data_IF_532925687798
#
_entry.id   IF_532925687798
#
_cell.length_a   1.000
_cell.length_b   1.000
_cell.length_c   1.000
_cell.angle_alpha   90.00
_cell.angle_beta   90.00
_cell.angle_gamma   90.00
#
_symmetry.space_group_name_H-M   'P 1'
#
loop_
_entity.id
_entity.type
_entity.pdbx_description
1 polymer ?
#
# COMPACT_ATOMS: atom_id res chain seq x y z
N UNK A 1 48.64 -58.20 6.82
CA UNK A 1 47.92 -56.76 6.50
C UNK A 1 46.60 -56.82 7.15
N UNK A 2 45.75 -58.12 6.42
CA UNK A 2 44.20 -57.72 6.97
C UNK A 2 43.58 -57.11 7.84
N UNK A 3 44.66 -58.05 9.37
CA UNK A 3 44.10 -57.61 10.55
C UNK A 3 44.48 -55.77 11.10
N UNK A 4 45.18 -55.12 10.33
CA UNK A 4 45.41 -53.44 10.34
C UNK A 4 44.30 -53.04 9.41
N UNK A 5 44.29 -53.27 8.29
CA UNK A 5 42.91 -52.55 7.48
C UNK A 5 41.48 -53.06 8.44
N UNK A 6 40.95 -53.97 9.08
CA UNK A 6 39.95 -54.24 9.65
C UNK A 6 39.72 -53.69 10.83
N UNK A 7 40.98 -53.24 12.05
CA UNK A 7 41.47 -52.33 13.16
C UNK A 7 41.05 -51.38 12.75
N UNK A 8 41.75 -50.59 11.71
CA UNK A 8 41.56 -49.34 11.11
C UNK A 8 40.13 -48.61 10.48
N UNK A 9 39.28 -49.92 9.75
CA UNK A 9 37.83 -49.26 9.80
C UNK A 9 37.02 -49.27 10.60
N UNK A 10 37.75 -50.12 12.01
CA UNK A 10 36.53 -49.85 12.76
C UNK A 10 36.80 -49.29 13.70
N UNK A 11 38.29 -47.70 13.83
CA UNK A 11 38.69 -46.88 13.74
C UNK A 11 37.70 -45.99 13.79
N UNK A 12 37.50 -45.86 12.35
CA UNK A 12 37.01 -45.02 11.44
C UNK A 12 35.38 -44.68 11.77
N UNK A 13 35.01 -45.74 11.78
CA UNK A 13 33.51 -45.98 11.90
C UNK A 13 33.28 -45.15 13.12
N UNK A 14 34.07 -45.52 14.50
CA UNK A 14 33.98 -45.23 15.54
C UNK A 14 34.65 -43.33 15.58
N UNK A 15 35.08 -42.81 14.18
CA UNK A 15 35.00 -41.56 14.12
C UNK A 15 33.55 -41.29 13.72
N UNK A 16 32.70 -41.71 13.24
CA UNK A 16 31.22 -40.82 12.86
C UNK A 16 30.75 -40.88 13.94
N UNK A 17 29.82 -38.87 13.49
CA UNK A 17 29.16 -38.31 14.78
C UNK A 17 28.33 -39.19 15.37
N UNK A 18 28.30 -39.14 16.61
CA UNK A 18 26.90 -40.41 17.44
C UNK A 18 25.61 -40.26 17.07
N UNK A 19 25.13 -39.43 16.02
CA UNK A 19 23.88 -39.30 15.78
C UNK A 19 23.63 -40.60 14.80
N UNK A 20 24.98 -40.65 13.76
CA UNK A 20 24.43 -41.42 13.04
C UNK A 20 25.02 -42.42 13.45
N UNK A 21 25.85 -43.03 14.37
CA UNK A 21 26.01 -44.34 15.00
C UNK A 21 24.93 -44.69 15.81
N UNK A 22 24.08 -44.06 16.76
CA UNK A 22 22.99 -44.23 17.14
C UNK A 22 21.68 -44.40 16.04
N UNK A 23 21.66 -43.83 14.91
CA UNK A 23 20.60 -44.51 13.46
C UNK A 23 21.07 -45.42 13.04
N UNK A 24 22.51 -45.80 12.88
CA UNK A 24 22.99 -47.57 12.10
C UNK A 24 22.76 -48.59 13.56
N UNK A 25 22.86 -47.74 14.78
CA UNK A 25 22.75 -49.67 16.06
C UNK A 25 21.48 -49.84 15.70
N UNK A 26 20.24 -48.75 15.63
CA UNK A 26 18.94 -49.12 15.74
C UNK A 26 18.33 -49.88 14.35
N UNK A 27 19.21 -49.08 13.06
CA UNK A 27 18.06 -49.41 11.93
C UNK A 27 20.04 -49.72 11.05
N UNK A 28 20.39 -50.73 11.40
CA UNK A 28 21.20 -51.50 10.54
C UNK A 28 21.18 -51.65 8.98
N UNK A 29 21.51 -51.41 7.79
CA UNK A 29 21.44 -51.53 6.81
C UNK A 29 21.68 -53.05 6.12
N UNK A 30 21.36 -53.88 5.32
CA UNK A 30 21.60 -55.43 4.80
C UNK A 30 23.32 -55.17 5.01
N UNK A 31 23.59 -54.57 4.48
CA UNK A 31 25.05 -54.25 3.71
C UNK A 31 25.68 -54.15 4.47
N UNK A 32 25.80 -53.71 6.05
CA UNK A 32 26.57 -53.98 7.39
C UNK A 32 26.45 -55.28 7.91
N UNK A 33 25.26 -55.89 7.80
CA UNK A 33 24.57 -57.59 8.20
C UNK A 33 26.00 -58.56 7.96
N UNK A 34 26.17 -59.87 8.45
CA UNK A 34 27.07 -60.61 8.19
C UNK A 34 26.04 -61.36 6.85
N UNK A 35 26.47 -61.65 5.79
CA UNK A 35 26.46 -61.89 4.82
C UNK A 35 26.38 -63.85 5.16
N UNK A 36 24.82 -63.91 5.47
CA UNK A 36 24.74 -65.59 5.34
C UNK A 36 25.32 -66.02 4.37
N UNK A 37 26.50 -67.37 4.93
CA UNK A 37 26.94 -68.31 4.02
C UNK A 37 25.97 -69.20 3.43
N UNK A 38 25.65 -69.94 2.15
CA UNK A 38 25.05 -70.55 1.80
C UNK A 38 24.78 -71.70 2.53
N UNK A 39 23.91 -72.06 3.11
CA UNK A 39 22.89 -73.37 3.76
C UNK A 39 21.92 -73.40 4.63
N UNK A 40 21.99 -71.82 5.39
CA UNK A 40 21.08 -71.56 6.74
C UNK A 40 20.05 -70.25 6.31
N UNK A 41 18.39 -70.68 6.46
CA UNK A 41 17.58 -69.64 5.67
C UNK A 41 17.27 -68.85 6.71
N UNK A 42 18.22 -68.34 7.81
CA UNK A 42 17.89 -67.38 8.69
C UNK A 42 17.64 -65.86 8.35
N UNK A 43 16.60 -65.31 8.57
CA UNK A 43 15.85 -64.33 7.56
C UNK A 43 17.29 -62.88 8.86
N UNK A 44 17.72 -61.87 7.95
CA UNK A 44 18.52 -61.07 8.54
C UNK A 44 18.11 -60.37 10.24
N UNK A 45 18.97 -60.76 11.22
CA UNK A 45 17.98 -60.26 12.82
C UNK A 45 17.89 -58.86 12.46
N UNK A 46 16.76 -58.64 12.24
CA UNK A 46 15.93 -57.30 12.59
C UNK A 46 15.93 -56.66 13.81
N UNK A 47 16.04 -55.61 14.02
CA UNK A 47 16.15 -54.51 14.92
C UNK A 47 14.68 -54.85 15.83
N UNK A 48 14.42 -54.40 16.97
CA UNK A 48 12.83 -54.35 17.10
C UNK A 48 12.46 -53.18 16.75
N UNK A 49 13.18 -51.92 16.38
CA UNK A 49 13.26 -50.29 15.81
C UNK A 49 12.70 -50.65 14.38
N UNK A 50 13.45 -52.16 13.58
CA UNK A 50 13.15 -52.18 12.46
C UNK A 50 11.87 -52.82 12.11
N UNK A 51 11.33 -54.37 12.83
CA UNK A 51 10.12 -54.34 13.11
C UNK A 51 8.61 -53.30 13.21
N UNK A 52 9.20 -52.67 14.07
CA UNK A 52 7.66 -51.44 14.38
C UNK A 52 7.88 -50.51 13.34
N UNK A 53 9.21 -49.95 12.85
CA UNK A 53 9.01 -49.24 11.37
C UNK A 53 9.91 -49.73 10.35
N UNK A 54 10.04 -50.28 9.40
CA UNK A 54 10.96 -51.24 8.45
C UNK A 54 11.58 -49.84 7.68
N UNK A 55 11.35 -48.28 7.48
CA UNK A 55 11.49 -47.67 6.76
C UNK A 55 11.03 -46.37 7.80
N UNK A 56 12.40 -45.80 8.63
CA UNK A 56 11.78 -44.85 9.63
C UNK A 56 11.73 -43.03 8.82
N UNK A 57 11.76 -43.24 7.66
CA UNK A 57 11.70 -41.98 7.20
C UNK A 57 10.08 -41.71 6.41
N UNK A 58 9.78 -42.82 6.51
CA UNK A 58 8.56 -42.61 5.68
C UNK A 58 7.26 -43.22 6.88
N UNK A 59 5.84 -42.29 6.33
CA UNK A 59 5.12 -43.04 7.42
C UNK A 59 4.60 -44.04 7.17
N UNK A 60 3.78 -44.66 8.57
CA UNK A 60 3.28 -46.46 8.11
C UNK A 60 1.76 -46.36 8.73
N UNK A 61 1.25 -47.02 7.73
CA UNK A 61 0.23 -47.44 8.46
C UNK A 61 -0.18 -48.25 9.31
N UNK A 62 -0.33 -48.38 10.09
CA UNK A 62 -0.94 -49.07 11.47
C UNK A 62 -1.96 -50.07 11.07
N UNK A 63 -2.06 -51.76 10.95
CA UNK A 63 -2.52 -52.78 10.36
C UNK A 63 -3.92 -52.62 11.34
N UNK A 64 -3.91 -52.22 12.70
CA UNK A 64 -5.26 -53.17 13.51
C UNK A 64 -6.17 -51.25 13.38
N UNK A 65 -5.44 -50.49 13.51
CA UNK A 65 -6.45 -49.18 13.04
C UNK A 65 -6.52 -48.51 12.44
N UNK A 66 -5.77 -48.96 11.37
CA UNK A 66 -5.72 -48.56 9.64
C UNK A 66 -5.10 -46.92 10.03
N UNK A 67 -4.88 -46.29 10.82
CA UNK A 67 -4.14 -45.09 11.13
C UNK A 67 -2.81 -44.72 10.54
N UNK A 68 -2.63 -43.52 9.64
CA UNK A 68 -0.96 -43.64 9.01
C UNK A 68 -0.19 -42.80 10.39
N UNK A 69 0.57 -43.59 10.92
CA UNK A 69 1.90 -43.04 11.59
C UNK A 69 2.97 -42.04 11.39
N UNK A 70 3.36 -41.06 11.68
CA UNK A 70 4.13 -40.17 11.39
C UNK A 70 5.59 -40.69 11.37
N UNK A 71 6.59 -40.83 10.38
CA UNK A 71 7.71 -41.20 10.30
C UNK A 71 8.19 -40.90 11.75
N UNK A 72 9.29 -41.55 12.54
CA UNK A 72 9.73 -42.09 13.42
C UNK A 72 11.06 -40.95 13.57
N UNK A 73 11.69 -40.54 12.09
CA UNK A 73 12.18 -39.21 12.17
C UNK A 73 11.58 -38.43 11.35
N UNK A 74 11.14 -37.02 11.72
CA UNK A 74 10.62 -36.16 10.90
C UNK A 74 11.71 -35.48 9.38
N UNK A 75 11.42 -34.88 8.81
CA UNK A 75 11.83 -34.29 7.48
C UNK A 75 12.61 -33.49 7.79
N UNK A 76 12.76 -32.90 9.27
CA UNK A 76 13.76 -31.94 9.48
C UNK A 76 15.00 -32.90 10.24
N UNK A 77 14.74 -34.16 10.93
CA UNK A 77 16.11 -35.33 11.45
C UNK A 77 16.69 -35.69 10.29
N UNK A 78 15.75 -36.09 9.58
CA UNK A 78 16.10 -36.65 7.62
C UNK A 78 17.25 -36.15 6.98
N UNK A 79 16.90 -34.62 6.91
CA UNK A 79 17.63 -33.65 6.33
C UNK A 79 18.97 -33.40 7.24
N UNK A 80 18.93 -33.72 8.39
CA UNK A 80 20.40 -33.60 9.14
C UNK A 80 20.84 -34.69 8.84
N UNK A 81 20.76 -35.86 8.93
CA UNK A 81 21.20 -37.28 8.67
C UNK A 81 21.77 -37.58 7.65
N UNK A 82 20.96 -36.84 7.03
CA UNK A 82 21.37 -37.09 5.47
C UNK A 82 22.45 -36.03 5.11
N UNK A 83 22.21 -34.99 5.26
CA UNK A 83 23.36 -34.15 5.47
C UNK A 83 25.03 -34.59 6.34
N UNK A 84 24.94 -35.37 7.33
CA UNK A 84 26.49 -35.58 8.35
C UNK A 84 26.28 -36.70 7.67
N UNK A 85 25.61 -37.65 6.64
CA UNK A 85 25.81 -39.10 5.84
C UNK A 85 26.18 -38.65 4.66
N UNK A 86 26.50 -37.76 4.37
CA UNK A 86 27.31 -37.26 3.25
C UNK A 86 28.53 -36.54 3.23
N UNK A 87 28.38 -35.55 4.33
CA UNK A 87 29.59 -35.31 4.69
C UNK A 87 30.56 -36.34 5.48
N UNK A 88 30.28 -37.46 5.70
CA UNK A 88 31.09 -39.00 6.07
C UNK A 88 30.90 -39.46 5.21
N UNK A 89 30.30 -39.42 3.92
CA UNK A 89 31.00 -40.46 2.72
C UNK A 89 29.72 -41.88 3.26
N UNK A 90 28.67 -42.03 3.85
CA UNK A 90 28.17 -42.95 4.30
C UNK A 90 26.18 -42.27 4.02
N UNK A 91 25.92 -42.25 3.16
CA UNK A 91 24.85 -41.21 2.25
C UNK A 91 24.31 -42.87 1.87
N UNK A 92 24.47 -43.88 1.19
CA UNK A 92 24.17 -45.21 0.92
C UNK A 92 24.05 -46.12 1.71
N UNK A 93 24.52 -45.86 3.08
CA UNK A 93 23.81 -46.63 4.51
C UNK A 93 22.81 -46.35 5.01
N UNK A 94 21.79 -45.50 4.43
CA UNK A 94 20.81 -44.54 4.75
C UNK A 94 19.56 -45.29 3.92
N UNK A 95 18.23 -45.47 4.75
CA UNK A 95 17.10 -46.33 4.12
C UNK A 95 16.85 -45.00 2.83
N UNK A 96 16.51 -45.60 1.68
CA UNK A 96 15.12 -44.71 0.85
C UNK A 96 14.59 -43.26 1.75
N UNK A 97 15.00 -41.64 1.34
CA UNK A 97 13.75 -41.47 1.86
C UNK A 97 13.64 -40.09 0.80
N UNK A 98 13.06 -38.87 1.21
CA UNK A 98 12.68 -37.79 0.39
C UNK A 98 13.28 -36.60 0.24
N UNK A 99 14.54 -36.66 1.40
CA UNK A 99 15.58 -36.10 1.43
C UNK A 99 17.25 -36.02 0.79
N UNK A 100 17.04 -37.53 0.60
CA UNK A 100 18.44 -38.34 -0.41
C UNK A 100 18.86 -37.13 -1.34
N UNK A 101 19.70 -37.29 -1.53
CA UNK A 101 20.91 -36.96 -2.83
C UNK A 101 19.93 -37.58 -3.98
N UNK A 102 19.83 -38.87 -4.18
CA UNK A 102 20.00 -39.72 -5.06
C UNK A 102 18.42 -38.98 -5.73
N UNK A 103 17.45 -39.80 -4.87
CA UNK A 103 15.79 -39.49 -4.84
C UNK A 103 15.56 -38.18 -5.38
N UNK A 104 16.45 -36.71 -5.01
CA UNK A 104 15.69 -35.83 -5.66
C UNK A 104 16.50 -35.36 -6.32
N UNK A 105 18.19 -36.01 -6.92
CA UNK A 105 18.56 -35.56 -8.36
C UNK A 105 17.90 -36.67 -9.51
N UNK A 106 17.35 -37.56 -9.18
CA UNK A 106 16.56 -38.70 -10.18
C UNK A 106 15.14 -37.67 -10.40
N UNK A 107 14.65 -37.61 -9.37
CA UNK A 107 13.13 -36.80 -9.33
C UNK A 107 13.18 -35.54 -9.94
N UNK A 108 14.24 -34.38 -10.01
CA UNK A 108 14.82 -33.70 -10.94
C UNK A 108 14.71 -33.43 -12.13
N UNK A 109 15.88 -34.93 -12.58
CA UNK A 109 16.05 -35.19 -13.85
C UNK A 109 15.14 -35.63 -14.48
N UNK A 110 14.01 -36.32 -14.21
CA UNK A 110 12.89 -37.25 -14.44
C UNK A 110 12.07 -36.11 -15.02
N UNK A 111 11.42 -35.71 -13.99
CA UNK A 111 10.51 -35.03 -13.96
C UNK A 111 10.22 -33.36 -14.03
N UNK A 112 11.40 -32.92 -14.20
CA UNK A 112 11.92 -31.21 -14.56
C UNK A 112 11.11 -30.43 -13.37
N UNK A 113 11.42 -29.19 -13.93
CA UNK A 113 11.00 -27.69 -13.50
C UNK A 113 9.72 -28.31 -13.42
N UNK A 114 8.48 -28.29 -12.02
CA UNK A 114 7.06 -27.98 -12.39
C UNK A 114 6.09 -27.39 -12.14
N UNK A 115 6.78 -25.88 -11.41
CA UNK A 115 6.19 -24.87 -11.13
C UNK A 115 4.98 -24.26 -12.10
N UNK A 116 3.92 -23.57 -11.80
CA UNK A 116 3.06 -22.86 -12.50
C UNK A 116 3.94 -22.00 -13.67
N UNK A 117 3.11 -22.05 -14.93
CA UNK A 117 3.59 -20.92 -15.52
C UNK A 117 5.04 -21.24 -16.72
N UNK A 118 6.27 -21.57 -15.62
CA UNK A 118 7.80 -21.74 -16.41
C UNK A 118 8.29 -22.90 -15.86
N UNK A 119 7.44 -24.25 -15.26
CA UNK A 119 7.77 -25.61 -15.78
C UNK A 119 7.74 -26.18 -17.01
N UNK A 120 8.19 -27.45 -16.99
CA UNK A 120 7.95 -28.23 -18.80
C UNK A 120 6.17 -28.17 -19.07
N UNK A 121 6.26 -28.36 -19.76
CA UNK A 121 4.71 -27.95 -20.69
C UNK A 121 4.21 -26.66 -19.81
N UNK A 122 4.05 -25.95 -19.24
CA UNK A 122 3.27 -25.06 -18.83
C UNK A 122 3.67 -23.65 -19.80
N UNK A 123 2.37 -22.66 -19.75
CA UNK A 123 2.95 -21.39 -20.23
C UNK A 123 2.26 -20.37 -19.10
N UNK A 124 3.23 -19.34 -19.22
CA UNK A 124 2.95 -18.55 -18.32
C UNK A 124 1.92 -17.45 -18.93
N UNK A 125 0.85 -16.99 -17.76
CA UNK A 125 -0.32 -16.68 -17.84
C UNK A 125 -0.30 -14.93 -18.76
N UNK A 126 0.50 -13.92 -18.89
CA UNK A 126 1.10 -12.94 -19.24
C UNK A 126 0.32 -11.63 -17.90
N UNK A 127 0.79 -10.80 -17.96
CA UNK A 127 0.10 -9.75 -17.18
C UNK A 127 -1.04 -9.04 -17.95
N UNK A 128 -2.22 -7.99 -17.18
CA UNK A 128 -2.93 -7.92 -17.78
C UNK A 128 -3.08 -7.17 -18.90
N UNK A 129 -2.35 -6.29 -18.79
CA UNK A 129 -1.77 -5.13 -20.03
C UNK A 129 -1.29 -5.93 -21.38
N UNK A 130 -0.01 -7.12 -21.21
CA UNK A 130 0.25 -8.03 -22.36
C UNK A 130 -1.32 -8.30 -22.84
N UNK A 131 -2.11 -8.90 -22.10
CA UNK A 131 -2.77 -10.36 -22.74
C UNK A 131 -3.88 -9.10 -23.00
N UNK A 132 -4.46 -7.92 -22.63
CA UNK A 132 -5.48 -7.09 -23.54
C UNK A 132 -4.80 -5.64 -24.20
N UNK A 133 -3.28 -6.08 -24.77
CA UNK A 133 -2.64 -5.61 -25.34
C UNK A 133 -2.82 -5.20 -26.99
N UNK A 134 -3.84 -5.65 -27.25
CA UNK A 134 -3.79 -6.26 -28.60
C UNK A 134 -4.96 -5.30 -29.36
N UNK A 135 -6.11 -5.96 -28.01
CA UNK A 135 -7.65 -5.35 -27.88
C UNK A 135 -7.46 -3.74 -28.43
N UNK A 136 -6.64 -3.24 -27.60
CA UNK A 136 -6.57 -1.94 -26.92
C UNK A 136 -5.85 -0.92 -28.32
N UNK A 137 -4.79 -1.81 -28.42
CA UNK A 137 -4.01 -1.04 -29.95
C UNK A 137 -5.19 -1.10 -31.15
N UNK A 138 -6.14 -2.39 -31.20
CA UNK A 138 -7.36 -2.41 -32.18
C UNK A 138 -8.24 -1.17 -32.41
N UNK A 139 -8.78 -0.94 -30.76
CA UNK A 139 -10.15 0.00 -30.31
C UNK A 139 -9.18 1.39 -30.65
N UNK A 140 -7.77 1.69 -30.41
CA UNK A 140 -7.05 2.70 -31.26
C UNK A 140 -7.52 2.85 -31.91
N UNK A 141 -7.35 2.05 -32.99
CA UNK A 141 -7.08 2.30 -34.37
C UNK A 141 -8.48 2.13 -34.97
N UNK A 142 -9.33 1.66 -34.81
CA UNK A 142 -11.03 1.99 -34.92
C UNK A 142 -11.32 3.40 -34.86
N UNK A 143 -11.05 3.84 -33.73
CA UNK A 143 -11.39 5.28 -33.31
C UNK A 143 -10.59 5.85 -33.69
N UNK A 144 -9.26 6.20 -34.61
CA UNK A 144 -8.40 6.76 -35.41
C UNK A 144 -8.56 7.15 -36.87
N UNK A 145 -9.78 5.96 -37.08
CA UNK A 145 -10.26 6.12 -38.89
C UNK A 145 -11.38 6.39 -38.20
N UNK A 146 -12.07 6.63 -37.42
CA UNK A 146 -13.78 7.11 -37.46
C UNK A 146 -13.72 8.31 -36.60
N UNK A 147 -12.14 9.07 -36.40
CA UNK A 147 -12.22 10.40 -35.73
C UNK A 147 -12.30 11.26 -36.80
N UNK A 148 -12.61 11.20 -38.33
CA UNK A 148 -12.51 12.46 -39.27
C UNK A 148 -14.16 12.54 -39.05
N UNK A 149 -14.79 11.33 -39.30
CA UNK A 149 -16.25 11.73 -39.24
C UNK A 149 -17.11 12.09 -38.05
N UNK A 150 -16.77 11.45 -37.26
CA UNK A 150 -17.04 12.29 -36.15
C UNK A 150 -16.31 13.72 -35.73
N UNK A 151 -15.17 14.30 -35.65
CA UNK A 151 -15.14 15.76 -36.03
C UNK A 151 -15.71 16.55 -36.87
N UNK A 152 -16.06 15.81 -38.48
CA UNK A 152 -17.38 16.44 -39.34
C UNK A 152 -18.48 16.69 -38.62
N UNK A 153 -19.13 15.65 -38.11
CA UNK A 153 -20.37 15.54 -37.44
C UNK A 153 -20.58 16.64 -36.30
N UNK A 154 -19.69 16.71 -35.55
CA UNK A 154 -19.54 17.77 -34.31
C UNK A 154 -19.27 19.27 -34.58
N UNK A 155 -18.67 19.28 -35.96
CA UNK A 155 -18.27 21.09 -36.18
C UNK A 155 -19.66 21.61 -36.82
N UNK A 156 -20.76 20.49 -37.56
CA UNK A 156 -21.46 20.89 -37.96
C UNK A 156 -22.78 21.65 -37.30
N UNK A 157 -22.99 21.74 -35.87
CA UNK A 157 -24.17 22.49 -35.41
C UNK A 157 -23.16 23.44 -35.15
N UNK A 158 -21.92 23.85 -34.36
CA UNK A 158 -21.01 24.74 -34.18
C UNK A 158 -20.64 25.90 -35.67
N UNK A 159 -20.30 25.62 -36.89
CA UNK A 159 -20.90 26.27 -38.21
C UNK A 159 -22.79 26.65 -38.02
N UNK A 160 -23.71 26.34 -37.98
CA UNK A 160 -25.00 26.38 -38.07
C UNK A 160 -25.28 27.48 -36.80
N UNK A 161 -24.66 27.19 -35.61
CA UNK A 161 -24.41 28.36 -34.76
C UNK A 161 -24.30 29.60 -34.69
N UNK A 162 -22.87 29.83 -35.69
CA UNK A 162 -21.66 31.04 -35.99
C UNK A 162 -22.80 31.54 -36.91
N UNK A 163 -23.24 30.96 -38.04
CA UNK A 163 -24.23 31.59 -38.81
C UNK A 163 -25.61 31.73 -38.28
N UNK A 164 -26.10 31.75 -37.06
CA UNK A 164 -27.06 32.14 -36.15
C UNK A 164 -26.96 33.42 -35.54
N UNK A 165 -25.33 33.53 -35.22
CA UNK A 165 -25.35 34.81 -34.38
C UNK A 165 -25.00 36.17 -35.50
N UNK A 166 -24.30 35.92 -36.66
CA UNK A 166 -24.48 36.68 -37.22
C UNK A 166 -25.56 37.54 -37.61
N UNK A 167 -26.83 37.06 -36.64
CA UNK A 167 -28.35 38.21 -37.24
C UNK A 167 -29.17 38.01 -35.62
N UNK A 168 -28.13 38.63 -35.09
CA UNK A 168 -29.11 38.69 -33.50
C UNK A 168 -28.07 39.89 -32.86
N UNK A 169 -28.84 41.02 -32.93
CA UNK A 169 -28.41 42.54 -32.35
C UNK A 169 -28.03 42.77 -31.15
N UNK A 170 -27.44 43.73 -30.82
CA UNK A 170 -27.04 44.57 -30.05
C UNK A 170 -27.65 43.86 -28.39
N UNK A 171 -27.98 43.50 -27.35
CA UNK A 171 -27.38 44.37 -25.97
C UNK A 171 -27.04 43.34 -25.06
N UNK A 172 -26.13 43.76 -24.22
CA UNK A 172 -25.37 43.18 -22.89
C UNK A 172 -24.71 43.92 -22.33
N UNK A 173 -25.01 43.94 -20.71
CA UNK A 173 -24.18 44.95 -19.90
C UNK A 173 -22.93 44.30 -19.10
N UNK A 174 -22.42 44.97 -19.12
CA UNK A 174 -20.47 44.73 -18.65
C UNK A 174 -20.85 44.54 -17.22
N UNK A 175 -21.03 43.62 -16.58
CA UNK A 175 -20.61 43.54 -14.81
C UNK A 175 -18.98 42.83 -14.62
N UNK A 176 -18.43 43.70 -14.47
CA UNK A 176 -16.70 43.60 -14.27
C UNK A 176 -16.75 43.02 -12.85
N UNK A 177 -17.36 41.66 -12.54
CA UNK A 177 -16.21 41.43 -10.94
C UNK A 177 -15.08 41.38 -10.93
N UNK A 178 -14.18 42.26 -10.13
CA UNK A 178 -13.33 42.85 -10.44
C UNK A 178 -12.16 41.30 -9.23
N UNK A 179 -11.65 40.49 -9.63
CA UNK A 179 -10.90 39.42 -8.88
C UNK A 179 -9.79 39.77 -8.49
N UNK A 180 -10.13 40.29 -6.98
CA UNK A 180 -8.64 40.58 -6.25
C UNK A 180 -8.31 39.01 -6.03
N UNK A 181 -6.61 39.19 -6.35
CA UNK A 181 -5.81 38.12 -6.54
C UNK A 181 -6.00 36.86 -6.04
N UNK A 182 -6.73 36.52 -4.72
CA UNK A 182 -6.88 35.49 -3.48
C UNK A 182 -8.34 35.07 -3.46
N UNK A 183 -8.11 33.84 -3.99
CA UNK A 183 -9.27 32.76 -4.19
C UNK A 183 -10.21 32.36 -3.47
N UNK A 184 -11.15 32.37 -3.35
CA UNK A 184 -12.02 31.87 -2.45
C UNK A 184 -11.88 30.32 -1.81
N UNK A 185 -11.14 29.52 -2.28
CA UNK A 185 -10.46 28.14 -1.64
C UNK A 185 -9.24 28.66 -0.68
N UNK A 186 -8.68 29.53 -1.22
CA UNK A 186 -7.24 30.07 -0.47
C UNK A 186 -8.20 30.93 0.97
N UNK A 187 -8.61 31.93 0.65
CA UNK A 187 -9.46 32.15 1.97
C UNK A 187 -9.81 31.81 2.88
N UNK A 188 -10.28 29.86 2.63
CA UNK A 188 -10.65 29.28 3.51
C UNK A 188 -9.72 28.23 3.91
N UNK A 189 -8.90 27.94 2.73
CA UNK A 189 -7.57 27.56 3.00
C UNK A 189 -8.03 25.87 3.06
N UNK A 190 -8.69 25.56 1.97
CA UNK A 190 -9.26 24.24 1.32
C UNK A 190 -8.80 24.58 0.03
N UNK A 191 -8.23 23.27 -0.60
CA UNK A 191 -7.70 22.87 -2.10
C UNK A 191 -9.13 22.87 -2.53
N UNK A 192 -9.32 22.92 -3.46
CA UNK A 192 -10.27 22.19 -4.81
C UNK A 192 -10.79 20.66 -4.69
N UNK A 193 -9.47 20.14 -4.74
CA UNK A 193 -9.14 18.59 -4.86
C UNK A 193 -10.10 18.15 -3.50
N UNK A 194 -10.03 18.30 -2.49
CA UNK A 194 -10.48 18.27 -1.02
C UNK A 194 -12.41 18.54 -1.22
N UNK A 195 -12.99 19.71 -2.00
CA UNK A 195 -13.86 19.52 -2.41
C UNK A 195 -14.73 18.72 -3.51
N UNK A 196 -14.02 18.13 -4.38
CA UNK A 196 -14.27 17.68 -5.71
C UNK A 196 -14.53 15.74 -4.67
N UNK A 197 -13.31 15.58 -4.18
CA UNK A 197 -13.39 14.01 -3.34
C UNK A 197 -14.37 14.01 -2.58
N UNK A 198 -15.03 15.37 -1.79
CA UNK A 198 -16.20 15.08 -0.89
C UNK A 198 -17.66 14.67 -1.20
N UNK A 199 -18.54 13.70 -0.74
CA UNK A 199 -19.20 13.70 -0.78
C UNK A 199 -20.30 14.41 -0.34
N UNK A 200 -21.76 14.91 -1.22
CA UNK A 200 -22.48 15.67 -1.56
C UNK A 200 -22.86 16.09 0.33
N UNK A 201 -22.83 15.03 1.01
CA UNK A 201 -23.18 14.97 2.25
C UNK A 201 -22.25 15.51 2.85
N UNK A 202 -21.16 15.98 2.72
CA UNK A 202 -19.96 16.16 3.72
C UNK A 202 -19.24 17.56 3.40
N UNK A 203 -19.57 18.25 1.83
CA UNK A 203 -19.25 19.39 1.75
C UNK A 203 -19.45 20.07 2.15
N UNK A 204 -20.94 20.72 3.11
CA UNK A 204 -21.39 21.45 4.10
C UNK A 204 -20.87 21.91 5.35
N UNK A 205 -20.32 20.61 5.89
CA UNK A 205 -19.28 20.10 7.24
C UNK A 205 -17.86 20.56 6.82
N UNK A 206 -17.36 20.66 6.15
CA UNK A 206 -15.98 20.52 5.62
C UNK A 206 -16.00 21.94 5.57
N UNK A 207 -16.79 22.81 4.56
CA UNK A 207 -17.24 24.28 4.38
C UNK A 207 -17.51 24.92 5.74
N UNK A 208 -18.13 24.52 6.57
CA UNK A 208 -18.59 25.33 7.96
C UNK A 208 -17.07 25.29 8.86
N UNK A 209 -16.90 23.82 8.74
CA UNK A 209 -15.43 23.62 9.49
C UNK A 209 -13.98 24.66 9.46
N UNK A 210 -13.87 24.79 8.02
CA UNK A 210 -13.15 26.01 7.38
C UNK A 210 -13.32 27.34 8.01
N UNK A 211 -14.91 27.73 7.48
CA UNK A 211 -15.36 28.58 7.76
C UNK A 211 -14.76 29.17 9.18
N UNK A 212 -15.45 28.40 10.23
CA UNK A 212 -15.14 28.50 11.70
C UNK A 212 -13.63 28.69 12.01
N UNK A 213 -12.42 27.77 11.17
CA UNK A 213 -11.27 28.26 11.14
C UNK A 213 -10.61 28.93 11.16
N UNK A 214 -11.08 29.59 9.78
CA UNK A 214 -10.89 31.19 8.90
C UNK A 214 -11.01 32.30 10.12
N UNK A 215 -12.14 32.14 10.19
CA UNK A 215 -12.58 32.91 11.45
C UNK A 215 -11.76 33.57 12.65
N UNK A 216 -11.40 32.17 13.50
CA UNK A 216 -10.45 31.89 14.36
C UNK A 216 -9.00 32.46 14.46
N UNK A 217 -8.47 32.54 12.70
CA UNK A 217 -7.63 33.11 12.36
C UNK A 217 -7.16 34.14 12.08
N UNK A 218 -8.13 34.85 11.42
CA UNK A 218 -8.55 36.39 10.89
C UNK A 218 -8.93 37.24 12.03
N UNK A 219 -9.35 36.78 12.63
CA UNK A 219 -10.39 37.33 14.18
C UNK A 219 -9.43 38.71 14.62
N UNK A 220 -10.10 39.93 14.10
CA UNK A 220 -9.49 41.54 14.45
C UNK A 220 -8.88 41.34 16.39
N UNK A 221 -9.17 40.61 16.98
CA UNK A 221 -8.94 40.82 17.82
C UNK A 221 -7.55 39.89 18.60
N UNK A 222 -7.23 38.81 17.52
CA UNK A 222 -5.78 38.40 17.63
C UNK A 222 -4.85 39.28 16.28
N UNK A 223 -5.19 39.87 15.56
CA UNK A 223 -4.69 40.71 14.85
C UNK A 223 -4.36 41.83 15.75
N UNK A 224 -4.93 42.59 16.71
CA UNK A 224 -4.84 43.43 18.07
C UNK A 224 -3.76 42.87 18.47
N UNK A 225 -3.71 41.58 19.23
CA UNK A 225 -2.69 41.24 20.00
C UNK A 225 -1.36 40.63 19.36
N UNK A 226 -0.97 40.52 17.98
CA UNK A 226 0.09 40.34 17.36
C UNK A 226 0.49 41.44 17.16
N UNK A 227 0.28 42.94 17.08
CA UNK A 227 0.32 43.93 17.10
C UNK A 227 1.06 44.65 18.15
N UNK A 228 0.50 44.58 19.51
CA UNK A 228 0.43 44.65 20.13
C UNK A 228 2.19 44.27 20.84
N UNK A 229 2.28 42.91 20.50
CA UNK A 229 3.70 42.02 20.84
C UNK A 229 4.62 42.74 20.02
N UNK A 230 4.42 43.13 18.88
CA UNK A 230 5.52 43.50 18.31
C UNK A 230 6.49 44.94 18.53
N UNK A 231 6.11 45.69 19.53
CA UNK A 231 6.70 47.09 20.17
C UNK A 231 7.05 46.77 21.69
N UNK A 232 7.07 45.55 21.98
CA UNK A 232 7.49 45.56 23.65
C UNK A 232 8.86 44.87 23.75
N UNK A 233 9.92 45.51 23.72
CA UNK A 233 11.57 45.21 24.42
C UNK A 233 12.18 44.11 23.68
N UNK A 234 14.01 44.54 23.40
CA UNK A 234 15.13 43.81 23.21
C UNK A 234 15.46 43.22 24.30
N UNK A 235 16.72 41.78 24.08
CA UNK A 235 17.87 41.70 24.75
C UNK A 235 17.21 40.56 25.57
N UNK A 236 18.21 39.03 25.63
CA UNK A 236 19.27 39.05 25.08
C UNK A 236 19.29 36.86 25.60
N UNK A 237 19.87 36.38 24.32
CA UNK A 237 20.90 35.02 24.65
C UNK A 237 20.60 33.97 25.67
N UNK A 238 20.20 32.90 25.25
CA UNK A 238 20.49 31.77 23.92
C UNK A 238 20.14 30.58 24.36
N UNK A 239 20.72 29.04 23.71
CA UNK A 239 21.74 29.05 22.62
C UNK A 239 21.10 27.77 22.08
N UNK A 240 21.69 27.43 20.72
CA UNK A 240 22.31 26.64 19.82
C UNK A 240 21.02 25.45 19.25
N UNK A 241 21.24 25.13 18.08
CA UNK A 241 20.90 24.06 17.10
C UNK A 241 19.20 23.71 16.98
N UNK A 242 18.31 24.06 16.23
CA UNK A 242 17.71 23.43 15.81
C UNK A 242 17.45 23.75 14.07
N UNK A 243 17.08 23.48 13.36
CA UNK A 243 17.08 23.53 11.09
C UNK A 243 15.68 24.48 11.47
N UNK A 244 15.56 25.18 10.16
CA UNK A 244 14.76 26.27 9.49
C UNK A 244 14.24 25.93 8.94
N UNK A 245 12.73 25.68 8.84
CA UNK A 245 11.78 25.90 7.77
C UNK A 245 11.54 27.35 7.20
N UNK A 246 12.08 27.33 5.79
CA UNK A 246 11.67 28.22 4.85
C UNK A 246 10.61 28.37 4.47
N UNK A 247 9.65 29.76 5.01
CA UNK A 247 8.39 29.53 4.69
C UNK A 247 7.61 30.87 4.92
N UNK A 248 8.44 32.33 4.01
CA UNK A 248 7.54 33.68 4.46
C UNK A 248 6.38 33.75 3.41
N UNK A 249 5.43 33.51 4.05
CA UNK A 249 4.08 33.48 3.12
C UNK A 249 3.76 34.52 3.73
N UNK A 250 3.54 35.87 2.24
CA UNK A 250 3.21 37.37 2.90
C UNK A 250 1.98 37.14 3.88
N UNK A 251 1.62 38.29 4.12
CA UNK A 251 0.37 38.45 5.81
C UNK A 251 -1.05 39.16 4.79
N UNK A 252 -1.24 38.56 3.83
CA UNK A 252 -2.44 38.68 3.18
C UNK A 252 -3.59 39.09 4.36
N UNK A 253 -4.13 40.14 5.24
CA UNK A 253 -4.84 40.50 5.37
C UNK A 253 -6.68 40.04 5.40
N UNK A 254 -7.29 38.76 5.39
CA UNK A 254 -7.85 38.46 4.72
C UNK A 254 -9.15 38.95 5.96
N UNK A 255 -10.00 39.67 4.98
CA UNK A 255 -11.59 39.93 5.80
C UNK A 255 -12.61 38.87 6.19
N UNK A 256 -13.71 39.39 7.23
CA UNK A 256 -14.30 38.45 7.49
C UNK A 256 -15.94 38.34 6.68
N UNK A 257 -15.83 39.57 5.68
CA UNK A 257 -16.63 39.34 4.56
C UNK A 257 -15.85 38.11 3.72
N UNK A 258 -14.90 38.71 3.26
CA UNK A 258 -13.97 37.65 2.67
C UNK A 258 -14.46 36.42 2.98
N UNK A 259 -14.20 36.07 4.23
CA UNK A 259 -14.50 34.18 4.68
C UNK A 259 -16.25 34.09 4.76
N UNK A 260 -17.24 34.95 4.78
CA UNK A 260 -18.19 34.59 4.50
C UNK A 260 -18.88 34.28 2.90
N UNK A 261 -18.44 35.50 2.34
CA UNK A 261 -18.54 35.26 0.81
C UNK A 261 -18.27 34.24 0.15
N UNK A 262 -16.85 33.80 0.51
CA UNK A 262 -16.43 32.28 0.50
C UNK A 262 -16.69 31.06 0.81
N UNK A 263 -17.58 31.32 1.93
CA UNK A 263 -18.00 29.94 2.43
C UNK A 263 -19.60 29.38 1.66
N UNK A 264 -20.21 30.96 1.54
CA UNK A 264 -21.83 31.17 1.00
C UNK A 264 -21.11 30.72 -0.71
N UNK A 265 -20.28 30.83 -1.03
CA UNK A 265 -20.20 30.54 -2.87
C UNK A 265 -19.77 29.43 -2.78
N UNK A 266 -18.85 28.49 -1.88
CA UNK A 266 -18.31 26.95 -2.12
C UNK A 266 -19.04 26.06 -0.91
N UNK A 267 -20.59 26.34 -0.03
CA UNK A 267 -21.23 25.72 0.08
C UNK A 267 -21.98 25.33 -0.78
N UNK A 268 -22.45 26.06 -2.11
CA UNK A 268 -23.72 25.92 -2.77
C UNK A 268 -23.20 25.12 -4.26
N UNK A 269 -23.62 23.84 -4.29
CA UNK A 269 -22.84 23.39 -5.86
C UNK A 269 -22.95 23.64 -7.14
N UNK A 270 -24.29 24.45 -7.06
CA UNK A 270 -24.05 25.80 -8.42
C UNK A 270 -23.71 26.80 -8.70
N UNK A 271 -23.92 27.44 -7.07
CA UNK A 271 -22.84 29.29 -7.15
C UNK A 271 -21.07 28.77 -7.13
N UNK A 272 -20.91 27.59 -6.42
CA UNK A 272 -19.13 27.03 -7.14
C UNK A 272 -19.00 26.39 -8.06
N UNK A 273 -19.75 26.29 -8.88
CA UNK A 273 -19.72 24.96 -10.49
C UNK A 273 -19.54 26.98 -11.28
N UNK A 274 -20.19 27.78 -11.04
CA UNK A 274 -20.12 29.15 -11.59
C UNK A 274 -18.99 29.70 -11.20
N UNK A 275 -18.61 29.82 -10.14
CA UNK A 275 -17.43 30.44 -9.69
C UNK A 275 -16.17 29.80 -10.30
N UNK A 276 -16.58 28.11 -10.72
CA UNK A 276 -15.32 27.63 -11.48
C UNK A 276 -15.44 27.50 -12.53
N UNK A 277 -16.46 27.93 -12.82
CA UNK A 277 -16.24 28.25 -14.50
C UNK A 277 -15.90 29.75 -15.21
N UNK A 278 -16.28 30.89 -14.25
CA UNK A 278 -15.43 31.96 -14.21
C UNK A 278 -14.30 32.19 -14.16
N UNK A 279 -13.66 31.48 -13.42
CA UNK A 279 -12.02 31.45 -12.58
C UNK A 279 -11.49 30.33 -13.67
N UNK A 280 -12.14 29.93 -14.24
CA UNK A 280 -10.89 28.97 -15.36
C UNK A 280 -11.32 30.19 -17.21
N UNK A 281 -12.13 31.07 -16.55
CA UNK A 281 -12.40 31.85 -17.92
C UNK A 281 -11.43 33.04 -18.17
N UNK A 282 -11.52 33.68 -16.57
CA UNK A 282 -10.37 34.59 -16.35
C UNK A 282 -8.62 33.94 -16.02
N UNK A 283 -8.14 32.61 -15.75
CA UNK A 283 -6.78 32.11 -16.01
C UNK A 283 -7.22 32.13 -17.53
N UNK A 284 -7.91 31.44 -18.25
CA UNK A 284 -7.72 31.80 -19.79
C UNK A 284 -7.18 33.09 -20.60
N UNK A 285 -7.91 33.96 -19.95
CA UNK A 285 -7.87 35.20 -20.54
C UNK A 285 -6.42 35.92 -20.19
N UNK A 286 -5.95 35.66 -18.83
CA UNK A 286 -4.98 36.35 -18.33
C UNK A 286 -3.77 35.51 -19.28
N UNK A 287 -4.20 34.74 -19.69
CA UNK A 287 -2.61 33.82 -20.49
C UNK A 287 -1.95 34.87 -21.68
N UNK A 288 -2.66 35.78 -21.87
CA UNK A 288 -2.46 36.67 -23.27
C UNK A 288 -1.16 37.37 -22.99
N UNK A 289 -0.85 38.21 -21.52
CA UNK A 289 0.56 38.75 -21.46
C UNK A 289 1.00 38.65 -20.39
N UNK A 290 2.11 37.22 -20.71
CA UNK A 290 3.09 37.39 -19.15
C UNK A 290 3.84 36.37 -20.75
N UNK A 291 5.36 36.70 -20.11
CA UNK A 291 6.31 35.82 -20.98
C UNK A 291 6.92 34.57 -20.28
N UNK A 292 6.23 33.77 -21.67
CA UNK A 292 6.92 32.37 -21.11
C UNK A 292 8.25 31.32 -21.04
N UNK A 293 8.87 31.38 -19.80
CA UNK A 293 9.38 30.63 -20.22
C UNK A 293 9.69 29.25 -20.75
N UNK A 294 10.49 28.47 -21.34
CA UNK A 294 10.34 27.40 -22.30
C UNK A 294 10.22 25.90 -21.62
N UNK A 295 10.29 26.30 -20.07
CA UNK A 295 9.48 24.72 -19.42
C UNK A 295 8.45 25.12 -18.55
N UNK A 296 7.97 23.88 -19.01
CA UNK A 296 6.55 23.59 -19.06
C UNK A 296 6.37 23.37 -17.27
N UNK A 297 7.19 23.67 -16.31
CA UNK A 297 6.41 23.92 -14.96
C UNK A 297 6.23 25.40 -14.79
N UNK A 298 5.01 25.81 -15.27
CA UNK A 298 4.49 27.29 -14.07
C UNK A 298 4.37 26.43 -13.00
N UNK A 299 4.75 27.66 -12.27
CA UNK A 299 4.98 26.71 -10.54
C UNK A 299 4.01 26.83 -9.93
N UNK A 300 3.00 26.20 -9.79
CA UNK A 300 1.67 26.40 -8.38
C UNK A 300 2.25 26.82 -6.87
N UNK A 301 2.19 28.08 -7.50
CA UNK A 301 1.32 28.79 -5.48
C UNK A 301 0.35 27.80 -5.15
N UNK A 302 0.11 27.00 -6.20
CA UNK A 302 -1.34 26.20 -5.36
C UNK A 302 -0.79 25.48 -3.73
N UNK A 303 -2.10 25.89 -3.03
CA UNK A 303 -1.47 25.82 -1.64
C UNK A 303 -2.55 23.79 -1.87
N UNK A 304 -1.35 23.03 -2.25
CA UNK A 304 -1.63 21.83 -1.89
C UNK A 304 -1.07 21.34 -0.72
N UNK A 305 -2.08 21.84 0.04
CA UNK A 305 -2.39 20.63 1.72
C UNK A 305 -3.01 19.45 1.11
N UNK A 306 -2.23 18.54 0.61
CA UNK A 306 -1.84 17.20 0.69
C UNK A 306 -2.84 16.34 1.85
N UNK A 307 -3.70 15.71 0.95
CA UNK A 307 -4.89 15.23 1.97
C UNK A 307 -3.98 13.77 2.54
N UNK A 308 -3.68 13.70 3.90
CA UNK A 308 -3.67 11.88 4.48
C UNK A 308 -4.24 11.39 4.67
N UNK A 309 -4.35 10.67 3.85
CA UNK A 309 -5.39 9.08 3.79
C UNK A 309 -4.54 8.12 5.06
N UNK A 310 -5.48 7.56 5.89
CA UNK A 310 -4.81 6.83 6.96
C UNK A 310 -6.28 6.22 7.41
N UNK A 311 -6.19 4.80 8.20
CA UNK A 311 -7.24 4.16 8.76
C UNK A 311 -7.55 4.37 10.12
N UNK A 312 -8.95 4.16 10.44
CA UNK A 312 -9.08 4.72 12.21
C UNK A 312 -8.33 4.02 12.95
N UNK A 313 -7.92 2.67 12.45
CA UNK A 313 -6.71 2.09 13.09
C UNK A 313 -5.41 2.44 13.65
N UNK A 314 -5.13 3.60 12.85
CA UNK A 314 -3.86 4.64 13.12
C UNK A 314 -3.72 5.35 13.93
N UNK A 315 -5.24 5.70 14.81
CA UNK A 315 -5.14 7.20 15.52
C UNK A 315 -5.39 6.61 16.88
N UNK A 316 -4.99 7.88 17.63
CA UNK A 316 -5.26 7.66 19.33
C UNK A 316 -6.61 7.45 19.36
N UNK A 317 -7.56 6.74 19.93
CA UNK A 317 -8.87 6.13 20.52
C UNK A 317 -9.05 6.48 22.11
N UNK A 318 -9.86 7.66 22.35
CA UNK A 318 -10.05 7.70 24.02
C UNK A 318 -11.52 6.75 24.27
N UNK A 319 -11.23 5.41 24.46
CA UNK A 319 -12.43 4.64 24.53
C UNK A 319 -13.85 5.26 25.35
N UNK A 320 -13.10 5.57 26.76
CA UNK A 320 -14.09 6.31 27.95
C UNK A 320 -14.67 7.46 27.14
N UNK A 321 -14.24 8.01 25.93
CA UNK A 321 -15.16 9.41 25.14
C UNK A 321 -15.30 8.65 23.94
N UNK A 322 -15.87 7.71 23.26
CA UNK A 322 -15.75 8.11 21.87
C UNK A 322 -15.26 8.96 20.75
N UNK A 323 -13.70 9.10 21.59
CA UNK A 323 -13.19 10.17 20.63
C UNK A 323 -12.15 9.56 20.17
N UNK A 324 -11.63 9.91 18.80
CA UNK A 324 -10.44 9.11 17.98
C UNK A 324 -9.58 11.04 17.77
N UNK A 325 -8.10 10.88 18.25
CA UNK A 325 -7.70 11.80 17.63
C UNK A 325 -6.26 11.71 16.90
N UNK A 326 -5.48 12.89 16.41
CA UNK A 326 -4.19 12.23 16.10
C UNK A 326 -2.93 13.88 15.81
N UNK A 327 -1.87 13.45 16.61
CA UNK A 327 -0.92 14.61 16.31
C UNK A 327 -0.89 14.96 14.47
N UNK A 328 -0.69 16.16 14.74
CA UNK A 328 -0.63 17.07 13.05
C UNK A 328 0.84 17.64 13.02
N UNK A 329 1.01 17.48 11.85
CA UNK A 329 2.27 18.22 11.40
C UNK A 329 2.95 19.64 11.76
N UNK A 330 1.69 20.20 12.41
CA UNK A 330 2.27 21.73 12.94
C UNK A 330 2.54 21.85 14.21
N UNK A 331 2.26 20.65 14.86
CA UNK A 331 3.05 20.56 16.33
C UNK A 331 1.68 20.48 17.58
N UNK A 332 0.80 20.57 16.64
CA UNK A 332 -0.70 20.11 17.77
C UNK A 332 -1.24 18.93 17.93
N UNK A 333 -0.45 18.17 19.17
CA UNK A 333 -0.52 16.84 19.71
C UNK A 333 -1.88 16.07 19.18
N UNK A 334 -3.00 16.85 19.32
CA UNK A 334 -4.62 16.61 18.91
C UNK A 334 -5.01 17.23 17.78
N UNK A 335 -4.10 17.49 16.84
CA UNK A 335 -4.85 18.45 15.97
C UNK A 335 -5.59 18.05 14.83
N UNK A 336 -5.79 16.61 14.83
CA UNK A 336 -7.19 16.23 14.46
C UNK A 336 -8.22 15.02 15.50
N UNK A 337 -9.26 15.43 15.40
CA UNK A 337 -10.49 14.85 16.54
C UNK A 337 -11.36 14.59 15.25
N UNK A 338 -11.76 13.57 15.76
CA UNK A 338 -13.58 13.06 15.33
C UNK A 338 -14.24 12.33 16.37
N UNK A 339 -15.53 12.35 16.51
CA UNK A 339 -16.17 11.69 17.59
C UNK A 339 -17.12 10.39 17.13
N UNK A 340 -17.46 10.05 17.72
CA UNK A 340 -18.58 8.49 17.53
C UNK A 340 -19.65 9.09 16.46
N UNK A 341 -20.66 10.24 16.98
CA UNK A 341 -21.68 10.99 16.36
C UNK A 341 -21.31 11.04 14.87
N UNK A 342 -19.17 11.51 14.92
CA UNK A 342 -19.12 12.12 13.54
C UNK A 342 -18.60 11.09 12.49
N UNK A 343 -18.70 9.95 13.08
CA UNK A 343 -18.34 8.66 12.20
C UNK A 343 -19.66 8.05 11.37
N UNK A 344 -21.12 7.51 12.71
CA UNK A 344 -22.23 7.33 12.84
C UNK A 344 -23.00 7.92 11.48
N UNK A 345 -22.95 9.19 11.61
CA UNK A 345 -23.18 10.13 10.55
C UNK A 345 -22.84 9.87 8.96
N UNK A 346 -21.66 9.04 9.18
CA UNK A 346 -20.88 8.88 7.69
C UNK A 346 -20.92 7.24 7.30
N UNK A 347 -21.58 6.19 8.64
CA UNK A 347 -21.34 5.07 8.43
C UNK A 347 -21.60 4.30 7.33
N UNK A 348 -23.04 4.36 6.60
CA UNK A 348 -22.46 4.37 4.78
C UNK A 348 -21.81 4.42 3.86
N UNK A 349 -21.08 5.87 4.20
CA UNK A 349 -20.22 6.01 3.12
C UNK A 349 -18.57 5.74 3.76
N UNK A 350 -18.73 4.73 5.02
CA UNK A 350 -17.17 4.28 5.49
C UNK A 350 -15.54 4.96 4.66
N UNK A 351 -16.05 6.60 5.12
CA UNK A 351 -14.63 7.52 4.80
C UNK A 351 -14.82 8.58 5.24
N UNK A 352 -14.26 9.36 6.46
CA UNK A 352 -14.83 11.07 6.65
C UNK A 352 -13.30 11.71 6.58
N UNK A 353 -13.65 12.86 6.25
CA UNK A 353 -12.50 14.35 5.63
C UNK A 353 -12.79 15.05 7.04
N UNK A 354 -11.30 15.13 7.53
CA UNK A 354 -11.05 16.00 8.88
C UNK A 354 -10.28 17.05 8.69
N UNK A 355 -10.93 18.26 9.12
CA UNK A 355 -9.27 19.24 8.81
C UNK A 355 -8.63 19.15 10.21
N UNK A 356 -7.90 19.54 9.89
CA UNK A 356 -6.60 20.19 10.96
C UNK A 356 -7.40 21.21 12.04
N UNK A 357 -7.51 21.39 13.38
CA UNK A 357 -7.70 22.73 14.22
C UNK A 357 -7.13 23.65 13.70
N UNK A 358 -5.43 23.78 14.16
CA UNK A 358 -4.74 25.38 14.13
C UNK A 358 -3.94 25.49 12.30
N UNK A 359 -3.95 24.38 11.40
CA UNK A 359 -3.34 24.41 10.19
C UNK A 359 -4.34 24.34 9.48
N UNK A 360 -3.73 24.77 8.03
CA UNK A 360 -4.78 23.94 6.98
C UNK A 360 -4.33 22.40 6.37
N UNK A 361 -3.70 21.59 6.74
CA UNK A 361 -3.38 20.44 7.00
C UNK A 361 -5.54 19.49 7.04
N UNK A 362 -5.23 18.71 5.90
CA UNK A 362 -6.38 17.67 5.53
C UNK A 362 -6.44 15.79 5.70
N UNK A 363 -7.10 15.46 6.37
CA UNK A 363 -6.99 13.95 7.00
C UNK A 363 -8.38 12.70 6.21
N UNK A 364 -7.76 12.17 5.30
CA UNK A 364 -8.99 11.32 5.00
C UNK A 364 -9.26 10.01 5.83
N UNK A 365 -9.86 9.95 6.68
CA UNK A 365 -10.06 8.52 7.69
C UNK A 365 -10.73 7.41 6.86
N UNK A 366 -10.30 6.62 6.97
CA UNK A 366 -11.14 5.07 6.04
C UNK A 366 -11.69 4.40 7.26
N UNK A 367 -12.83 3.79 7.63
CA UNK A 367 -13.39 2.88 8.30
C UNK A 367 -14.66 1.88 8.20
N UNK A 368 -14.59 1.00 8.45
CA UNK A 368 -15.45 0.19 8.47
C UNK A 368 -16.05 -0.59 9.76
N UNK A 369 -17.85 -0.23 10.07
CA UNK A 369 -18.76 -1.08 10.99
C UNK A 369 -18.51 -2.59 10.32
N UNK A 370 -18.52 -3.12 12.13
CA UNK A 370 -18.39 -4.56 12.07
C UNK A 370 -19.59 -4.92 12.37
N UNK A 371 -20.54 -5.77 11.87
CA UNK A 371 -21.64 -6.23 12.50
C UNK A 371 -21.12 -7.23 13.73
N UNK A 372 -21.48 -7.36 14.91
CA UNK A 372 -21.11 -8.21 16.02
C UNK A 372 -22.19 -9.56 16.07
N UNK A 373 -21.85 -10.81 15.47
CA UNK A 373 -22.84 -11.70 14.99
C UNK A 373 -22.93 -12.82 16.63
#
# INVERSE_FOLDING_TARGET
MAASSASSYIRLAKTLPPRLQVFLSRYPPAAILPTATTETQAPPAQTTYQQASPNPFKPTKHPVTGLWQNPVYSLRRQAELVKLARDHGVEELLPTGPKGTDVRLRKRVELGLRVKGTGVGQKVKGHIFERNLVDKMEKRRKAMRDMPKLIAEWKRPLLHQLLRTSTIDHESQDKKMDFSGVTHYEVLGISREILDEAKDTQRPQIVKRAYHRALLRHHPDKAVAAATVATATPSKSSTAAGAAPTGQAASTIITIDQISTASAVLSDRARRREYDAALRLSRAAAGTSGHGDATGRQQPSDFQTGIEIVDLDDLDADEERGLWSRGCRCGNERGFKLSEDDLEAVADEGELIVGCQDCSLWLKVHFSVLDED
#
